data_IF_686202517363
#
_entry.id   IF_686202517363
#
_cell.length_a   1.000
_cell.length_b   1.000
_cell.length_c   1.000
_cell.angle_alpha   90.00
_cell.angle_beta   90.00
_cell.angle_gamma   90.00
#
_symmetry.space_group_name_H-M   'P 1'
#
loop_
_entity.id
_entity.type
_entity.pdbx_description
1 polymer ?
#
# COMPACT_ATOMS: atom_id res chain seq x y z
N UNK A 1 -37.12 -16.27 43.87
CA UNK A 1 -35.81 -15.41 43.90
C UNK A 1 -34.94 -15.97 43.27
N UNK A 2 -34.42 -16.14 41.69
CA UNK A 2 -33.27 -16.52 41.34
C UNK A 2 -32.01 -15.74 41.31
N UNK A 3 -31.30 -15.80 41.96
CA UNK A 3 -30.13 -14.94 42.11
C UNK A 3 -29.47 -15.81 40.89
N UNK A 4 -29.50 -15.16 39.70
CA UNK A 4 -28.65 -15.48 39.06
C UNK A 4 -26.66 -15.56 39.56
N UNK A 5 -26.15 -16.01 39.35
CA UNK A 5 -24.89 -15.82 39.94
C UNK A 5 -24.28 -15.11 38.72
N UNK A 6 -23.80 -13.85 38.14
CA UNK A 6 -22.66 -13.51 37.25
C UNK A 6 -21.38 -13.94 37.59
N UNK A 7 -21.03 -14.42 36.47
CA UNK A 7 -19.77 -15.06 36.66
C UNK A 7 -18.89 -13.93 36.12
N UNK A 8 -18.10 -13.68 36.99
CA UNK A 8 -17.27 -12.12 37.60
C UNK A 8 -16.19 -13.21 36.19
N UNK A 9 -15.55 -13.16 35.53
CA UNK A 9 -14.75 -13.46 34.44
C UNK A 9 -15.43 -12.96 33.01
N UNK A 10 -16.84 -12.58 32.89
CA UNK A 10 -17.11 -12.50 31.39
C UNK A 10 -17.51 -10.98 31.48
N UNK A 11 -16.64 -10.23 30.67
CA UNK A 11 -16.97 -8.89 30.21
C UNK A 11 -18.67 -8.60 30.25
N UNK A 12 -19.01 -7.36 31.09
CA UNK A 12 -20.37 -6.91 31.11
C UNK A 12 -21.15 -6.72 30.16
N UNK A 13 -22.37 -7.18 30.25
CA UNK A 13 -23.61 -6.75 28.72
C UNK A 13 -23.44 -5.46 28.56
N UNK A 14 -23.15 -4.39 29.41
CA UNK A 14 -23.36 -2.93 29.60
C UNK A 14 -22.44 -2.61 28.73
N UNK A 15 -21.05 -3.28 28.67
CA UNK A 15 -20.14 -2.75 28.29
C UNK A 15 -19.75 -2.95 26.73
N UNK A 16 -20.46 -4.24 26.45
CA UNK A 16 -21.25 -4.69 24.83
C UNK A 16 -22.31 -4.15 24.51
N UNK A 17 -23.10 -2.73 24.75
CA UNK A 17 -23.93 -2.32 24.88
C UNK A 17 -23.40 -0.67 24.33
N UNK A 18 -22.30 -0.35 25.41
CA UNK A 18 -21.73 0.74 24.96
C UNK A 18 -21.43 0.92 23.74
N UNK A 19 -19.82 -0.31 23.48
CA UNK A 19 -19.28 -0.34 21.97
C UNK A 19 -20.26 -0.56 20.83
N UNK A 20 -21.38 -1.07 21.00
CA UNK A 20 -22.55 -1.49 19.95
C UNK A 20 -23.24 0.37 20.01
N UNK A 21 -23.79 1.11 20.72
CA UNK A 21 -23.82 2.36 20.28
C UNK A 21 -22.72 3.57 19.66
N UNK A 22 -21.98 3.16 20.80
CA UNK A 22 -20.14 3.68 19.74
C UNK A 22 -20.17 3.46 17.85
N UNK A 23 -21.08 2.56 17.24
CA UNK A 23 -21.00 2.73 16.11
C UNK A 23 -19.89 1.28 15.66
N UNK A 24 -19.47 0.75 16.48
CA UNK A 24 -18.46 0.02 16.70
C UNK A 24 -18.19 -1.32 15.75
N UNK A 25 -17.65 -2.17 14.81
CA UNK A 25 -17.86 -3.43 14.03
C UNK A 25 -17.75 -4.34 14.83
N UNK A 26 -18.24 -5.57 14.56
CA UNK A 26 -18.15 -6.80 15.15
C UNK A 26 -16.68 -7.30 15.41
N UNK A 27 -16.43 -7.24 14.81
CA UNK A 27 -14.49 -7.69 14.90
C UNK A 27 -13.65 -6.62 16.14
N UNK A 28 -14.14 -5.32 15.93
CA UNK A 28 -13.54 -4.48 16.85
C UNK A 28 -14.14 -4.41 18.22
N UNK A 29 -15.53 -4.82 18.52
CA UNK A 29 -16.23 -5.29 19.64
C UNK A 29 -15.70 -6.28 20.86
N UNK A 30 -15.37 -7.71 19.18
CA UNK A 30 -14.77 -8.89 19.88
C UNK A 30 -13.67 -8.70 20.45
N UNK A 31 -12.31 -7.83 19.83
CA UNK A 31 -11.08 -7.76 20.16
C UNK A 31 -11.27 -6.96 21.78
N UNK A 32 -12.48 -5.89 21.85
CA UNK A 32 -12.05 -5.13 23.18
C UNK A 32 -12.76 -5.93 24.03
N UNK A 33 -13.35 -6.68 23.83
CA UNK A 33 -14.38 -7.45 24.57
C UNK A 33 -13.01 -8.92 25.15
N UNK A 34 -12.08 -9.45 24.57
CA UNK A 34 -11.35 -10.84 24.51
C UNK A 34 -12.11 -11.54 24.24
N UNK A 35 -12.87 -11.59 23.32
CA UNK A 35 -13.88 -12.54 22.60
C UNK A 35 -13.85 -12.81 21.65
N UNK A 36 -14.13 -14.25 20.94
CA UNK A 36 -14.32 -14.55 19.25
C UNK A 36 -15.41 -13.36 18.44
N UNK A 37 -15.76 -13.00 17.40
CA UNK A 37 -16.98 -12.65 16.90
C UNK A 37 -17.96 -13.73 16.73
N UNK A 38 -17.30 -15.01 17.00
CA UNK A 38 -18.73 -15.79 16.74
C UNK A 38 -19.24 -15.54 17.83
N UNK A 39 -18.68 -16.23 19.48
CA UNK A 39 -19.33 -15.12 20.90
C UNK A 39 -20.41 -14.08 20.71
N UNK A 40 -19.22 -12.97 20.11
CA UNK A 40 -20.22 -12.04 19.80
C UNK A 40 -21.45 -11.40 19.22
N UNK A 41 -21.45 -12.31 18.37
CA UNK A 41 -22.59 -12.55 17.45
C UNK A 41 -23.70 -13.31 18.51
N UNK A 42 -23.32 -14.36 18.71
CA UNK A 42 -24.28 -15.19 19.80
C UNK A 42 -24.62 -14.03 21.21
N UNK A 43 -23.60 -13.28 21.77
CA UNK A 43 -23.89 -12.86 22.63
C UNK A 43 -25.04 -11.02 22.23
N UNK A 44 -24.69 -10.99 21.15
CA UNK A 44 -25.83 -10.06 20.54
C UNK A 44 -27.22 -10.51 20.41
N UNK A 45 -27.41 -11.32 19.84
CA UNK A 45 -28.59 -12.31 19.71
C UNK A 45 -29.07 -12.40 21.21
N UNK A 46 -28.39 -12.72 21.80
CA UNK A 46 -28.85 -12.99 23.35
C UNK A 46 -29.40 -11.46 24.30
N UNK A 47 -28.51 -10.64 23.93
CA UNK A 47 -28.66 -9.48 24.60
C UNK A 47 -30.07 -8.81 23.62
N UNK A 48 -30.22 -9.02 22.15
CA UNK A 48 -30.99 -8.50 21.64
C UNK A 48 -32.73 -9.41 22.25
N UNK A 49 -32.42 -10.91 22.24
CA UNK A 49 -33.63 -11.52 23.24
C UNK A 49 -34.46 -10.93 24.09
N UNK A 50 -33.04 -10.33 24.87
CA UNK A 50 -33.26 -10.04 26.11
C UNK A 50 -33.88 -8.89 26.68
N UNK A 51 -33.26 -7.83 25.80
CA UNK A 51 -33.43 -6.00 25.63
C UNK A 51 -35.38 -5.91 24.69
N UNK A 52 -35.45 -7.30 23.61
CA UNK A 52 -36.97 -6.76 23.34
C UNK A 52 -36.64 -5.79 22.72
N UNK A 53 -35.64 -5.16 21.68
CA UNK A 53 -35.42 -4.70 20.51
C UNK A 53 -35.71 -5.29 19.33
N UNK A 54 -36.87 -5.12 18.99
CA UNK A 54 -37.96 -5.80 17.27
C UNK A 54 -36.95 -5.32 16.46
N UNK A 55 -36.12 -5.76 15.77
CA UNK A 55 -35.30 -5.95 14.08
C UNK A 55 -35.29 -3.93 13.61
N UNK A 56 -33.85 -3.82 13.57
CA UNK A 56 -33.82 -2.87 12.73
C UNK A 56 -33.58 -4.11 10.92
N UNK A 57 -34.73 -4.25 10.80
CA UNK A 57 -34.28 -5.29 9.45
C UNK A 57 -33.54 -3.92 8.45
N UNK A 58 -33.11 -4.27 7.47
CA UNK A 58 -33.19 -3.29 6.37
C UNK A 58 -34.55 -2.92 5.41
N UNK A 59 -34.69 -1.85 5.62
CA UNK A 59 -35.95 -1.39 4.84
C UNK A 59 -36.14 -2.09 3.55
N UNK A 60 -37.49 -1.76 3.37
CA UNK A 60 -38.06 -2.75 2.13
C UNK A 60 -37.48 -1.85 0.92
N UNK A 61 -36.78 -2.27 0.20
CA UNK A 61 -36.37 -1.63 -1.46
C UNK A 61 -37.61 -1.54 -1.98
N UNK A 62 -38.07 -0.48 -2.04
CA UNK A 62 -39.12 0.57 -3.01
C UNK A 62 -38.10 0.13 -4.54
N UNK A 63 -39.14 -0.59 -5.63
CA UNK A 63 -38.67 -0.70 -7.08
C UNK A 63 -39.07 0.61 -7.74
N UNK A 64 -38.11 1.92 -7.80
CA UNK A 64 -38.32 2.67 -8.77
C UNK A 64 -38.10 2.71 -10.09
N UNK A 65 -38.65 2.36 -10.77
CA UNK A 65 -38.75 2.79 -12.30
C UNK A 65 -38.31 3.91 -12.66
N UNK A 66 -37.29 3.80 -13.81
CA UNK A 66 -37.35 5.12 -14.51
C UNK A 66 -36.73 6.40 -14.30
N UNK A 67 -35.79 6.04 -15.54
CA UNK A 67 -34.92 7.54 -15.83
C UNK A 67 -35.32 8.28 -15.46
N UNK A 68 -34.13 9.26 -15.23
CA UNK A 68 -34.14 10.91 -14.91
C UNK A 68 -33.76 11.38 -13.05
N UNK A 69 -32.99 11.07 -12.74
CA UNK A 69 -32.50 12.01 -11.68
C UNK A 69 -30.67 12.23 -11.87
N UNK A 70 -30.07 12.24 -12.72
CA UNK A 70 -28.82 13.01 -12.98
C UNK A 70 -28.58 14.23 -13.19
N UNK A 71 -29.20 15.07 -12.87
CA UNK A 71 -29.61 16.82 -13.05
C UNK A 71 -29.57 17.19 -11.78
N UNK A 72 -29.56 16.92 -10.03
CA UNK A 72 -30.17 17.72 -9.34
C UNK A 72 -29.15 17.83 -8.22
N UNK A 73 -27.83 16.90 -8.12
CA UNK A 73 -26.68 16.86 -7.38
C UNK A 73 -25.46 17.57 -7.59
N UNK A 74 -25.18 18.85 -8.67
CA UNK A 74 -24.36 19.31 -9.21
C UNK A 74 -24.16 21.07 -8.75
N UNK A 75 -25.77 20.68 -7.17
CA UNK A 75 -26.46 22.41 -7.21
C UNK A 75 -26.08 22.63 -5.82
N UNK A 76 -25.61 21.59 -4.87
CA UNK A 76 -25.65 21.76 -3.31
C UNK A 76 -24.22 22.07 -2.76
N UNK A 77 -23.05 21.56 -3.49
CA UNK A 77 -21.84 21.53 -2.94
C UNK A 77 -20.90 23.15 -2.47
N UNK A 78 -21.69 24.05 -3.19
CA UNK A 78 -21.29 25.72 -2.95
C UNK A 78 -21.16 26.55 -1.71
N UNK A 79 -22.19 25.84 -0.66
CA UNK A 79 -22.63 26.64 0.48
C UNK A 79 -21.81 26.62 1.76
N UNK A 80 -21.35 25.16 1.65
CA UNK A 80 -20.53 24.36 2.64
C UNK A 80 -19.50 24.97 3.38
N UNK A 81 -18.70 25.60 1.58
CA UNK A 81 -17.18 26.38 2.34
C UNK A 81 -16.77 27.09 2.86
N UNK A 82 -18.38 28.38 3.17
CA UNK A 82 -18.06 29.37 3.88
C UNK A 82 -18.41 29.73 5.02
N UNK A 83 -19.12 29.02 5.75
CA UNK A 83 -19.03 28.82 7.10
C UNK A 83 -18.14 28.29 7.90
N UNK A 84 -17.27 27.68 7.46
CA UNK A 84 -16.11 26.99 8.17
C UNK A 84 -14.72 28.18 7.96
N UNK A 85 -14.70 28.39 7.35
CA UNK A 85 -13.64 29.92 7.27
C UNK A 85 -14.36 31.23 7.69
N UNK A 86 -15.03 31.61 8.77
CA UNK A 86 -15.84 32.66 9.12
C UNK A 86 -15.14 32.23 10.72
N UNK A 87 -14.89 31.17 11.57
CA UNK A 87 -14.62 30.73 12.85
C UNK A 87 -13.09 30.94 12.99
N UNK A 88 -12.07 31.04 12.47
CA UNK A 88 -10.80 30.72 12.41
C UNK A 88 -9.87 32.21 12.48
N UNK A 89 -10.74 32.92 11.44
CA UNK A 89 -9.89 34.47 11.78
C UNK A 89 -10.33 35.75 13.20
N UNK A 90 -10.88 35.33 14.17
CA UNK A 90 -11.43 36.29 15.13
C UNK A 90 -10.67 35.43 16.76
N UNK A 91 -9.62 35.52 16.89
CA UNK A 91 -8.27 35.28 18.21
C UNK A 91 -6.95 36.00 17.69
N UNK A 92 -7.22 36.99 18.12
CA UNK A 92 -5.83 37.60 18.15
C UNK A 92 -5.82 39.09 19.16
N UNK A 93 -6.67 39.25 20.37
CA UNK A 93 -5.57 39.99 21.26
C UNK A 93 -6.34 41.77 20.63
N UNK A 94 -6.27 42.52 22.08
CA UNK A 94 -5.83 42.48 23.59
C UNK A 94 -6.60 43.88 24.06
N UNK A 95 -6.73 43.62 25.67
CA UNK A 95 -6.81 44.71 26.96
C UNK A 95 -8.52 44.88 27.22
N UNK A 96 -8.80 45.09 28.28
CA UNK A 96 -8.16 45.69 29.77
C UNK A 96 -9.57 45.49 30.75
N UNK A 97 -9.42 45.63 31.85
CA UNK A 97 -9.97 46.39 32.57
C UNK A 97 -10.73 45.25 33.90
N UNK A 98 -10.23 45.44 35.20
CA UNK A 98 -10.45 45.17 36.52
C UNK A 98 -12.01 44.40 36.89
N UNK A 99 -11.75 43.83 38.72
CA UNK A 99 -12.60 43.65 39.78
C UNK A 99 -12.97 42.55 39.34
N UNK A 100 -12.82 41.68 40.65
CA UNK A 100 -12.06 41.72 41.86
C UNK A 100 -12.64 39.99 43.06
N UNK A 101 -11.22 39.82 44.00
CA UNK A 101 -11.46 39.33 44.64
C UNK A 101 -12.26 38.09 44.54
N UNK A 102 -11.30 37.01 44.69
CA UNK A 102 -11.43 35.46 45.73
C UNK A 102 -10.71 34.67 44.81
N UNK A 103 -9.00 34.87 46.02
CA UNK A 103 -7.72 34.18 45.58
C UNK A 103 -7.50 34.10 47.42
N UNK A 104 -8.25 32.51 47.95
CA UNK A 104 -7.72 32.04 48.90
C UNK A 104 -8.26 30.79 49.41
N UNK A 105 -8.36 29.80 48.36
CA UNK A 105 -8.73 28.69 49.15
C UNK A 105 -8.36 27.26 48.13
N UNK A 106 -7.65 27.50 47.21
CA UNK A 106 -7.47 26.18 46.18
C UNK A 106 -6.02 26.08 45.88
N UNK A 107 -5.21 26.03 46.65
CA UNK A 107 -3.85 25.54 46.60
C UNK A 107 -3.00 24.74 46.92
N UNK A 108 -3.84 23.90 47.91
CA UNK A 108 -3.83 22.69 49.05
C UNK A 108 -4.06 21.25 47.89
N UNK A 109 -4.55 21.27 47.27
CA UNK A 109 -4.86 20.25 46.46
C UNK A 109 -3.87 19.45 45.28
N UNK A 110 -3.22 20.63 44.83
CA UNK A 110 -1.65 20.28 43.59
C UNK A 110 -0.80 19.67 43.80
N UNK A 111 -0.72 18.62 45.00
CA UNK A 111 0.84 17.94 45.35
C UNK A 111 0.69 16.82 45.53
N UNK A 112 -0.14 16.16 44.39
CA UNK A 112 -0.33 14.36 44.31
C UNK A 112 -0.40 13.74 43.76
N UNK A 113 -0.32 14.50 42.53
CA UNK A 113 -0.69 13.65 41.11
C UNK A 113 0.85 13.64 40.57
N UNK A 114 1.72 12.90 41.56
CA UNK A 114 2.74 11.85 40.09
C UNK A 114 2.28 11.54 39.23
N UNK A 115 2.39 12.21 38.21
CA UNK A 115 2.27 12.01 36.51
C UNK A 115 3.18 10.75 36.52
N UNK A 116 2.68 9.42 37.20
CA UNK A 116 4.06 8.46 36.69
C UNK A 116 3.92 8.08 35.24
N UNK A 117 4.99 8.70 34.56
CA UNK A 117 5.38 8.45 33.31
C UNK A 117 5.10 7.66 33.21
N UNK A 118 4.57 6.39 32.32
CA UNK A 118 4.99 5.15 31.86
C UNK A 118 5.83 5.23 30.93
N UNK A 119 6.99 4.27 31.87
CA UNK A 119 7.88 4.09 31.34
C UNK A 119 7.38 3.24 29.83
N UNK A 120 8.15 3.98 28.62
CA UNK A 120 8.00 3.23 27.07
C UNK A 120 8.58 2.28 27.50
N UNK A 121 7.97 1.27 27.14
CA UNK A 121 7.64 -0.61 27.36
C UNK A 121 9.27 -0.72 26.07
N UNK A 122 9.91 -1.08 27.15
CA UNK A 122 11.06 -1.89 26.66
C UNK A 122 10.97 -2.54 25.53
N UNK A 123 10.94 -2.55 24.55
CA UNK A 123 10.71 -3.56 23.43
C UNK A 123 11.73 -4.35 22.87
N UNK A 124 11.83 -5.46 22.76
CA UNK A 124 12.65 -6.73 23.19
C UNK A 124 13.40 -6.10 21.21
N UNK A 125 15.05 -7.08 21.45
CA UNK A 125 16.12 -6.84 20.19
C UNK A 125 15.22 -8.08 19.42
N UNK A 126 15.24 -7.97 18.12
CA UNK A 126 14.48 -8.63 17.32
C UNK A 126 15.43 -9.92 17.09
N UNK A 127 14.61 -11.07 17.78
CA UNK A 127 15.54 -12.63 16.91
C UNK A 127 15.82 -12.61 15.73
N UNK A 128 17.01 -13.81 15.43
CA UNK A 128 17.66 -13.41 14.19
C UNK A 128 17.41 -15.13 13.92
N UNK A 129 16.97 -15.24 12.38
CA UNK A 129 16.95 -16.31 11.36
C UNK A 129 17.70 -16.58 10.72
N UNK A 130 18.18 -17.83 10.08
CA UNK A 130 18.88 -18.30 8.89
C UNK A 130 17.88 -18.94 8.01
N UNK A 131 17.09 -18.07 7.27
CA UNK A 131 16.63 -18.36 5.98
C UNK A 131 17.43 -18.77 4.82
N UNK A 132 17.41 -20.15 4.53
CA UNK A 132 18.22 -19.97 2.86
C UNK A 132 19.96 -19.65 2.62
N UNK A 133 20.68 -19.72 3.91
CA UNK A 133 21.52 -19.22 4.56
C UNK A 133 21.81 -17.01 4.27
N UNK A 134 20.55 -16.67 4.47
CA UNK A 134 20.43 -15.44 4.62
C UNK A 134 20.18 -14.86 6.22
N UNK A 135 20.67 -14.51 6.84
CA UNK A 135 20.25 -13.63 8.35
C UNK A 135 18.86 -12.67 8.38
N UNK A 136 18.14 -13.12 8.62
CA UNK A 136 16.81 -12.22 8.44
C UNK A 136 16.47 -11.91 10.80
N UNK A 137 16.42 -10.59 10.57
CA UNK A 137 15.31 -10.34 11.70
C UNK A 137 14.38 -10.68 11.64
N UNK A 138 13.84 -11.36 12.83
CA UNK A 138 12.42 -12.05 13.21
C UNK A 138 11.91 -10.55 14.17
N UNK A 139 10.43 -9.88 12.97
CA UNK A 139 9.94 -8.71 13.55
C UNK A 139 8.83 -9.14 14.15
N UNK A 140 8.43 -10.49 14.40
CA UNK A 140 7.52 -10.88 15.06
C UNK A 140 6.21 -10.94 14.17
N UNK A 141 5.38 -10.93 15.17
CA UNK A 141 3.54 -10.95 14.45
C UNK A 141 3.52 -9.80 13.94
N UNK A 142 2.88 -9.81 12.44
CA UNK A 142 2.91 -8.69 11.53
C UNK A 142 1.42 -8.84 11.01
N UNK A 143 1.13 -10.29 10.27
CA UNK A 143 -0.20 -10.26 9.79
C UNK A 143 -0.88 -10.65 10.76
N UNK A 144 -2.64 -11.08 10.96
CA UNK A 144 -3.31 -12.05 11.48
C UNK A 144 -4.56 -11.86 10.84
N UNK A 145 -5.79 -13.27 10.89
CA UNK A 145 -6.78 -13.39 9.80
C UNK A 145 -8.07 -13.47 11.09
N UNK A 146 -9.01 -13.01 11.08
CA UNK A 146 -10.30 -12.89 12.16
C UNK A 146 -10.49 -14.24 12.00
N UNK A 147 -10.72 -14.97 13.60
CA UNK A 147 -11.65 -15.67 13.44
C UNK A 147 -10.69 -16.85 13.36
N UNK A 148 -9.38 -16.71 13.41
CA UNK A 148 -8.20 -17.95 13.20
C UNK A 148 -7.64 -18.22 14.69
N UNK A 149 -6.82 -19.15 14.80
CA UNK A 149 -5.73 -19.26 15.91
C UNK A 149 -4.66 -18.88 15.52
N UNK A 150 -3.67 -18.31 16.26
CA UNK A 150 -2.18 -17.54 15.62
C UNK A 150 -1.42 -18.95 15.07
N UNK A 151 -1.43 -20.07 15.23
CA UNK A 151 -1.20 -21.18 14.71
C UNK A 151 -1.65 -21.76 12.99
N UNK A 152 -2.72 -21.05 12.92
CA UNK A 152 -3.60 -21.23 11.66
C UNK A 152 -3.27 -20.43 10.52
N UNK A 153 -2.77 -20.77 8.94
CA UNK A 153 -1.87 -20.19 7.90
C UNK A 153 -2.91 -19.01 8.16
N UNK A 154 -2.19 -17.79 7.70
CA UNK A 154 -2.84 -16.36 7.34
C UNK A 154 -3.87 -16.31 5.95
N UNK A 155 -3.11 -17.43 5.21
CA UNK A 155 -3.68 -17.96 3.80
C UNK A 155 -2.67 -18.45 2.71
N UNK A 156 -2.61 -18.11 1.39
CA UNK A 156 -1.73 -18.88 0.17
C UNK A 156 -0.40 -17.53 0.66
N UNK A 157 0.64 -17.89 0.70
CA UNK A 157 1.78 -16.94 0.89
C UNK A 157 2.86 -16.79 -0.33
N UNK A 158 3.11 -15.94 -1.32
CA UNK A 158 4.40 -16.21 -2.22
C UNK A 158 5.48 -15.23 -1.85
N UNK A 159 6.14 -15.90 -1.08
CA UNK A 159 7.67 -15.14 -0.63
C UNK A 159 8.45 -14.95 -1.84
N UNK A 160 8.77 -13.75 -2.45
CA UNK A 160 10.16 -13.24 -3.48
C UNK A 160 10.79 -12.47 -2.92
N UNK A 161 11.64 -12.37 -3.57
CA UNK A 161 13.25 -11.51 -3.50
C UNK A 161 12.93 -10.05 -2.44
N UNK A 162 11.94 -9.15 -2.77
CA UNK A 162 12.05 -8.31 -2.30
C UNK A 162 10.24 -7.82 -2.10
N UNK A 163 9.34 -8.99 -2.01
CA UNK A 163 8.03 -8.98 -2.51
C UNK A 163 7.37 -10.01 -1.98
N UNK A 164 6.02 -9.99 -1.11
CA UNK A 164 5.26 -10.56 -0.76
C UNK A 164 3.66 -11.04 -0.91
N UNK A 165 3.33 -11.61 -1.88
CA UNK A 165 1.80 -11.70 -2.13
C UNK A 165 1.14 -12.91 -1.23
N UNK A 166 0.23 -12.15 -0.88
CA UNK A 166 -0.53 -12.72 0.23
C UNK A 166 -2.12 -12.62 -0.20
N UNK A 167 -2.72 -14.14 -0.17
CA UNK A 167 -4.24 -14.08 -0.36
C UNK A 167 -4.42 -14.57 0.89
N UNK A 168 -5.27 -13.34 1.61
CA UNK A 168 -5.81 -13.78 2.93
C UNK A 168 -6.97 -14.83 2.65
N UNK A 169 -6.93 -15.73 3.80
CA UNK A 169 -7.90 -16.90 4.16
C UNK A 169 -9.49 -16.23 4.72
N UNK A 170 -9.16 -15.10 4.75
CA UNK A 170 -10.53 -14.09 5.42
C UNK A 170 -10.09 -12.35 5.75
N UNK A 171 -10.61 -12.01 6.47
CA UNK A 171 -10.20 -10.80 6.87
C UNK A 171 -9.30 -10.63 7.61
N UNK A 172 -8.21 -10.04 7.45
CA UNK A 172 -6.93 -9.61 8.15
C UNK A 172 -6.26 -8.63 9.18
N UNK A 173 -5.60 -8.22 9.24
CA UNK A 173 -5.35 -7.05 10.53
C UNK A 173 -3.52 -7.07 10.21
N UNK A 174 -3.06 -6.14 9.81
CA UNK A 174 -1.84 -5.64 10.55
C UNK A 174 -1.46 -5.41 12.10
N UNK A 175 -0.41 -5.55 12.53
CA UNK A 175 -0.63 -6.05 14.00
C UNK A 175 0.61 -4.97 14.13
N UNK A 176 0.14 -4.21 15.45
CA UNK A 176 1.94 -4.11 16.10
C UNK A 176 2.61 -5.13 16.55
N UNK A 177 4.26 -4.61 16.77
CA UNK A 177 4.94 -6.01 16.67
C UNK A 177 5.38 -5.00 18.30
N UNK A 178 5.54 -6.43 19.71
CA UNK A 178 6.67 -6.55 20.44
C UNK A 178 8.17 -6.10 20.18
N UNK A 179 8.66 -6.14 19.04
CA UNK A 179 9.71 -5.95 18.60
C UNK A 179 10.09 -4.21 17.74
N UNK A 180 9.10 -3.86 16.81
CA UNK A 180 9.23 -3.22 15.96
C UNK A 180 7.90 -1.96 16.25
N UNK A 181 8.37 -0.57 16.67
CA UNK A 181 7.38 0.41 16.75
C UNK A 181 7.09 1.12 15.21
N UNK A 182 5.77 0.45 14.79
CA UNK A 182 5.31 0.59 13.69
C UNK A 182 4.19 2.05 14.01
N UNK A 183 4.91 2.73 13.30
CA UNK A 183 4.07 4.15 12.82
C UNK A 183 3.63 4.55 11.37
N UNK A 184 2.19 4.78 11.55
CA UNK A 184 2.01 4.91 9.95
C UNK A 184 2.27 6.58 9.09
N UNK A 185 2.56 6.03 8.06
CA UNK A 185 3.45 7.21 7.51
C UNK A 185 2.81 7.37 6.53
N UNK A 186 1.57 6.85 5.39
CA UNK A 186 1.20 7.71 4.41
C UNK A 186 -0.39 6.55 4.69
N UNK A 187 -1.54 7.39 4.45
CA UNK A 187 -1.38 7.85 2.57
C UNK A 187 -3.11 8.34 3.38
N UNK A 188 -2.65 10.01 2.36
CA UNK A 188 -3.42 11.17 2.37
C UNK A 188 -4.82 11.47 1.39
N UNK A 189 -4.15 10.24 0.18
CA UNK A 189 -5.51 10.13 -1.07
C UNK A 189 -5.48 8.63 -2.13
N UNK A 190 -4.75 6.93 -1.64
CA UNK A 190 -4.94 6.09 -2.34
C UNK A 190 -5.32 5.17 -1.02
N UNK A 191 -6.96 4.84 -1.26
CA UNK A 191 -7.47 3.65 -0.92
C UNK A 191 -6.43 2.43 -0.59
N UNK A 192 -5.53 1.73 -1.14
CA UNK A 192 -5.29 0.84 -1.53
C UNK A 192 -4.00 0.65 -1.52
N UNK A 193 -3.01 1.23 -0.64
CA UNK A 193 -1.79 1.71 -0.43
C UNK A 193 -1.49 2.17 1.19
N UNK A 194 -1.30 1.17 2.12
CA UNK A 194 -0.72 1.83 3.11
C UNK A 194 1.03 2.07 3.12
N UNK A 195 1.78 3.21 3.94
CA UNK A 195 3.32 2.90 4.22
C UNK A 195 3.54 2.47 5.97
N UNK A 196 4.05 1.78 6.38
CA UNK A 196 4.30 2.04 7.68
C UNK A 196 5.96 2.20 8.38
N UNK A 197 6.19 2.89 8.81
CA UNK A 197 7.94 2.80 9.34
C UNK A 197 7.75 2.57 11.04
N UNK A 198 9.04 1.43 10.85
CA UNK A 198 9.15 1.08 12.19
C UNK A 198 10.49 0.87 12.17
N UNK A 199 10.90 0.34 13.50
CA UNK A 199 12.51 0.78 13.55
C UNK A 199 13.01 -1.17 14.22
N UNK A 200 14.01 -1.67 13.69
CA UNK A 200 14.02 -2.74 14.18
C UNK A 200 15.51 -2.99 14.34
N UNK A 201 15.98 -2.26 15.58
CA UNK A 201 17.28 -2.52 16.24
C UNK A 201 17.70 -0.87 15.90
N UNK A 202 18.60 -0.95 15.29
CA UNK A 202 19.16 0.69 15.03
C UNK A 202 18.38 0.80 13.60
N UNK A 203 18.11 -0.15 12.72
CA UNK A 203 17.89 0.13 11.51
C UNK A 203 16.27 0.42 10.91
N UNK A 204 15.86 1.89 10.74
CA UNK A 204 14.31 2.30 10.03
C UNK A 204 13.93 1.56 8.97
N UNK A 205 12.68 0.87 8.88
CA UNK A 205 12.58 0.03 8.07
C UNK A 205 10.89 1.07 7.92
N UNK A 206 10.94 0.83 6.16
CA UNK A 206 9.58 1.04 5.65
C UNK A 206 8.64 -0.17 5.03
N UNK A 207 7.86 -0.23 5.53
CA UNK A 207 7.09 -1.55 5.24
C UNK A 207 5.99 -0.92 4.38
N UNK A 208 5.73 -1.28 3.15
CA UNK A 208 4.32 -0.67 2.39
C UNK A 208 3.69 -1.84 1.77
N UNK A 209 2.25 -1.47 2.03
CA UNK A 209 1.11 -2.79 1.54
C UNK A 209 0.24 -1.95 0.87
N UNK A 210 0.03 -3.33 -0.22
CA UNK A 210 -0.86 -2.57 -1.09
C UNK A 210 -1.99 -3.63 -1.49
N UNK A 211 -3.33 -3.69 -1.74
CA UNK A 211 -4.46 -4.07 -2.32
C UNK A 211 -3.70 -4.44 -3.62
N UNK A 212 -3.71 -6.05 -3.81
CA UNK A 212 -3.06 -6.62 -5.20
C UNK A 212 -4.09 -6.26 -6.38
N UNK A 213 -4.01 -5.76 -7.50
CA UNK A 213 -4.88 -5.63 -8.84
C UNK A 213 -4.70 -6.40 -10.04
N UNK A 214 -5.98 -7.17 -10.05
CA UNK A 214 -6.07 -8.46 -10.86
C UNK A 214 -7.34 -7.38 -11.75
N UNK A 215 -6.33 -7.75 -12.99
CA UNK A 215 -7.27 -7.90 -14.14
C UNK A 215 -7.78 -5.74 -14.32
N UNK A 216 -8.94 -6.07 -13.80
CA UNK A 216 -9.94 -3.73 -13.66
C UNK A 216 -10.12 -4.04 -11.93
N UNK A 217 -9.87 -4.88 -10.94
CA UNK A 217 -9.97 -4.52 -9.50
C UNK A 217 -9.04 -5.17 -8.65
N UNK A 218 -9.19 -4.05 -7.55
CA UNK A 218 -8.43 -4.31 -6.58
C UNK A 218 -9.12 -5.54 -5.81
N UNK A 219 -8.28 -6.30 -5.14
CA UNK A 219 -8.66 -7.71 -4.48
C UNK A 219 -9.24 -7.46 -2.61
N UNK A 220 -8.34 -6.00 -2.31
CA UNK A 220 -8.80 -5.76 -0.88
C UNK A 220 -9.13 -4.31 -0.87
N UNK A 221 -9.31 -4.12 0.38
CA UNK A 221 -9.80 -2.88 1.38
C UNK A 221 -8.60 -2.66 1.96
N UNK A 222 -8.17 -1.54 2.42
CA UNK A 222 -7.33 -1.01 3.48
C UNK A 222 -8.40 -0.43 4.40
N UNK A 223 -8.40 -0.20 5.15
CA UNK A 223 -8.73 0.80 6.69
C UNK A 223 -7.67 1.06 8.08
N UNK A 224 -7.40 1.85 8.19
CA UNK A 224 -6.59 2.25 9.76
C UNK A 224 -7.85 1.95 10.84
N UNK A 225 -6.96 1.31 11.63
CA UNK A 225 -7.93 0.89 12.86
C UNK A 225 -7.72 1.46 14.13
N UNK A 226 -6.71 2.16 14.30
CA UNK A 226 -5.89 2.55 15.16
C UNK A 226 -5.31 2.27 16.49
N UNK A 227 -4.30 2.89 16.90
CA UNK A 227 -3.38 2.17 17.80
C UNK A 227 -3.88 1.23 18.93
N UNK A 228 -4.99 1.69 19.55
CA UNK A 228 -6.11 1.12 21.15
C UNK A 228 -5.91 -0.07 20.92
N UNK A 229 -5.97 -0.61 19.52
CA UNK A 229 -6.37 -2.26 19.53
C UNK A 229 -5.34 -3.19 19.27
N UNK A 230 -4.10 -3.08 19.30
CA UNK A 230 -2.83 -3.42 18.72
C UNK A 230 -2.90 -3.82 17.23
N UNK A 231 -3.66 -3.65 16.49
CA UNK A 231 -4.42 -3.49 15.07
C UNK A 231 -3.73 -1.76 14.31
N UNK A 232 -2.94 -2.03 13.49
CA UNK A 232 -3.02 -0.57 13.22
C UNK A 232 -3.80 -0.27 11.34
N UNK A 233 -4.20 -1.38 11.24
CA UNK A 233 -4.74 -1.72 9.48
C UNK A 233 -5.45 -3.35 9.41
N UNK A 234 -6.82 -2.74 9.20
CA UNK A 234 -7.83 -3.60 8.44
C UNK A 234 -7.69 -4.15 6.73
N UNK A 235 -7.87 -5.38 6.50
CA UNK A 235 -7.84 -5.72 5.26
C UNK A 235 -9.34 -6.43 4.93
N UNK A 236 -10.20 -6.55 4.25
CA UNK A 236 -10.97 -7.03 3.84
C UNK A 236 -11.03 -7.30 2.40
N UNK A 237 -12.22 -8.46 1.70
CA UNK A 237 -12.09 -8.49 0.70
C UNK A 237 -12.90 -7.00 -0.07
N UNK A 238 -12.27 -6.87 -1.33
CA UNK A 238 -13.63 -6.05 -2.33
C UNK A 238 -14.48 -6.64 -2.49
N UNK A 239 -15.49 -5.33 -2.53
CA UNK A 239 -16.91 -5.91 -2.94
C UNK A 239 -16.72 -6.70 -4.72
N UNK A 240 -17.39 -8.29 -4.36
CA UNK A 240 -17.25 -9.13 -5.62
C UNK A 240 -15.71 -9.32 -5.97
N UNK A 241 -15.14 -9.45 -4.37
CA UNK A 241 -13.91 -10.35 -5.16
C UNK A 241 -13.94 -11.37 -3.97
N UNK A 242 -13.30 -12.81 -4.53
CA UNK A 242 -13.17 -13.95 -3.68
C UNK A 242 -12.61 -14.14 -2.46
N UNK A 243 -11.50 -12.83 -2.41
CA UNK A 243 -11.12 -12.83 -1.20
C UNK A 243 -9.92 -11.61 -1.21
N UNK A 244 -9.24 -11.23 -0.01
CA UNK A 244 -8.54 -10.29 -0.04
C UNK A 244 -7.20 -10.74 0.19
N UNK A 245 -6.01 -10.01 -1.42
CA UNK A 245 -4.76 -10.47 -1.59
C UNK A 245 -3.82 -8.87 -1.35
N UNK A 246 -3.09 -9.34 -1.00
CA UNK A 246 -2.32 -7.75 -0.69
C UNK A 246 -1.01 -8.16 -1.04
N UNK A 247 0.00 -7.25 -1.07
CA UNK A 247 1.31 -7.03 -1.65
C UNK A 247 2.06 -6.30 -0.43
N UNK A 248 3.09 -6.96 -0.11
CA UNK A 248 3.99 -6.24 0.75
C UNK A 248 5.22 -6.08 0.65
N UNK A 249 5.90 -4.75 0.55
CA UNK A 249 7.03 -4.54 0.24
C UNK A 249 8.04 -4.17 1.45
N UNK A 250 9.16 -4.27 1.65
CA UNK A 250 10.64 -3.79 2.82
C UNK A 250 11.29 -3.25 2.62
N UNK A 251 11.33 -2.06 2.28
CA UNK A 251 12.41 -1.59 2.09
C UNK A 251 13.51 -0.11 3.54
N UNK A 252 14.55 0.37 3.07
CA UNK A 252 15.14 1.52 3.94
C UNK A 252 14.22 2.68 3.82
N UNK A 253 14.92 3.89 4.47
CA UNK A 253 14.12 5.18 4.41
C UNK A 253 14.70 5.65 2.79
N UNK A 254 15.97 5.39 2.15
CA UNK A 254 16.49 5.89 0.90
C UNK A 254 15.90 5.22 -0.25
N UNK A 255 14.54 4.05 0.08
CA UNK A 255 13.87 3.07 -0.70
C UNK A 255 14.44 2.24 -1.41
N UNK A 256 15.86 1.47 -0.93
CA UNK A 256 16.34 0.35 -0.99
C UNK A 256 15.74 -0.80 -0.26
N UNK A 257 15.06 -1.82 -1.42
CA UNK A 257 14.43 -2.91 -0.87
C UNK A 257 15.26 -4.18 0.02
N UNK A 258 14.43 -4.49 1.10
CA UNK A 258 14.80 -5.93 1.48
C UNK A 258 14.77 -6.89 1.07
N UNK A 259 15.51 -8.26 1.20
CA UNK A 259 14.95 -9.82 0.98
C UNK A 259 13.67 -9.85 2.26
N UNK A 260 12.32 -9.93 2.14
CA UNK A 260 11.23 -10.12 2.71
C UNK A 260 10.53 -11.47 3.13
N UNK A 261 10.31 -12.00 4.16
CA UNK A 261 9.36 -13.43 4.26
C UNK A 261 8.34 -13.04 4.85
N UNK A 262 7.29 -13.25 5.23
CA UNK A 262 5.68 -13.80 5.88
C UNK A 262 6.14 -15.17 5.76
N UNK A 263 6.41 -15.79 7.10
CA UNK A 263 5.57 -17.07 7.63
C UNK A 263 4.23 -17.22 7.32
N UNK A 264 3.97 -18.61 8.04
CA UNK A 264 2.52 -18.99 7.58
C UNK A 264 1.98 -18.62 8.48
N UNK A 265 2.18 -18.29 9.65
CA UNK A 265 1.78 -17.84 10.50
C UNK A 265 1.70 -16.29 10.78
N UNK A 266 2.00 -15.51 10.17
CA UNK A 266 2.12 -14.24 9.88
C UNK A 266 3.07 -13.64 10.22
N UNK A 267 3.99 -14.59 10.36
CA UNK A 267 5.35 -13.45 11.53
C UNK A 267 6.12 -12.83 10.43
N UNK A 268 6.64 -11.51 10.05
CA UNK A 268 7.33 -10.83 9.04
C UNK A 268 8.99 -11.01 9.46
N UNK A 269 9.88 -11.87 8.81
CA UNK A 269 11.07 -11.66 8.79
C UNK A 269 11.72 -10.99 7.22
N UNK A 270 12.80 -10.20 8.31
CA UNK A 270 14.13 -9.09 6.91
C UNK A 270 14.81 -9.59 7.24
N UNK A 271 15.82 -9.44 6.18
CA UNK A 271 16.89 -9.55 6.18
C UNK A 271 17.85 -8.46 6.66
N UNK A 272 18.72 -8.41 7.28
CA UNK A 272 19.62 -7.73 7.74
C UNK A 272 20.32 -6.72 6.98
N UNK A 273 20.68 -7.32 5.54
CA UNK A 273 21.37 -6.27 4.97
C UNK A 273 20.15 -5.88 3.96
N UNK A 274 19.95 -4.70 3.32
CA UNK A 274 19.23 -4.35 2.16
C UNK A 274 19.58 -4.80 0.61
N UNK A 275 18.57 -5.49 -0.45
CA UNK A 275 19.81 -5.87 -1.37
C UNK A 275 20.62 -5.11 -1.91
N UNK A 276 21.82 -5.83 -2.63
CA UNK A 276 22.46 -4.86 -3.61
C UNK A 276 22.33 -3.97 -4.31
N UNK A 277 23.16 -3.18 -4.58
CA UNK A 277 22.72 -1.52 -4.94
C UNK A 277 22.50 -1.60 -7.00
N UNK A 278 22.78 -2.76 -6.87
CA UNK A 278 22.54 -3.37 -8.86
C UNK A 278 21.32 -4.28 -8.56
N UNK A 279 20.39 -4.29 -7.55
CA UNK A 279 19.22 -5.15 -8.01
C UNK A 279 18.07 -3.98 -7.63
N UNK A 280 17.64 -4.28 -8.55
CA UNK A 280 15.99 -3.76 -8.93
C UNK A 280 15.10 -4.73 -8.84
N UNK A 281 13.75 -3.75 -8.17
CA UNK A 281 12.91 -5.41 -8.05
C UNK A 281 11.62 -4.32 -9.05
N UNK A 282 11.13 -5.40 -9.94
CA UNK A 282 10.19 -5.58 -10.86
C UNK A 282 8.65 -5.61 -9.88
N UNK A 283 8.20 -4.54 -10.21
CA UNK A 283 6.93 -4.13 -9.75
C UNK A 283 5.89 -4.65 -9.66
N UNK A 284 5.08 -5.61 -10.78
CA UNK A 284 4.38 -6.57 -11.43
C UNK A 284 4.60 -7.64 -10.64
N UNK A 285 5.82 -8.47 -11.10
CA UNK A 285 6.40 -9.84 -10.75
C UNK A 285 7.08 -10.19 -9.46
N UNK A 286 7.52 -9.14 -8.75
CA UNK A 286 8.31 -8.93 -7.45
C UNK A 286 9.40 -9.53 -7.33
N UNK A 287 10.26 -9.83 -8.50
CA UNK A 287 10.93 -10.69 -8.89
C UNK A 287 12.50 -9.37 -8.61
N UNK A 288 13.35 -10.31 -7.88
CA UNK A 288 14.97 -9.16 -8.09
C UNK A 288 15.44 -9.21 -9.32
N UNK A 289 15.98 -8.36 -10.09
CA UNK A 289 16.40 -8.29 -11.53
C UNK A 289 18.04 -7.52 -10.83
N UNK A 290 18.94 -8.34 -11.69
CA UNK A 290 20.33 -7.78 -10.95
C UNK A 290 20.66 -6.64 -12.54
N UNK A 291 20.85 -5.50 -11.97
CA UNK A 291 20.73 -4.33 -13.34
C UNK A 291 22.40 -3.74 -13.54
N UNK A 292 23.64 -4.35 -12.29
CA UNK A 292 25.07 -4.28 -12.14
C UNK A 292 25.42 -4.48 -13.45
N UNK A 293 25.12 -5.34 -14.53
CA UNK A 293 25.34 -4.86 -16.58
C UNK A 293 24.64 -3.93 -16.94
N UNK A 294 23.64 -3.37 -16.82
CA UNK A 294 23.08 -2.44 -17.04
C UNK A 294 23.36 -1.38 -16.79
N UNK A 295 22.87 -0.18 -17.62
CA UNK A 295 23.44 1.18 -16.95
C UNK A 295 22.21 2.01 -17.03
N UNK A 296 21.99 3.26 -16.28
CA UNK A 296 20.65 4.00 -15.67
C UNK A 296 20.73 4.60 -17.50
N UNK A 297 19.70 4.99 -17.73
CA UNK A 297 19.08 5.82 -18.77
C UNK A 297 17.62 6.65 -18.26
N UNK A 298 17.88 7.63 -17.61
CA UNK A 298 16.53 8.29 -17.30
C UNK A 298 15.78 7.69 -16.19
N UNK A 299 14.42 8.60 -15.92
CA UNK A 299 13.33 8.21 -16.03
C UNK A 299 11.87 8.33 -16.32
N UNK A 300 11.20 7.13 -16.30
CA UNK A 300 10.09 6.97 -16.78
C UNK A 300 9.15 7.53 -15.73
N UNK A 301 8.59 9.03 -15.67
CA UNK A 301 7.41 9.53 -14.73
C UNK A 301 6.36 8.82 -14.36
N UNK A 302 5.63 8.21 -13.66
CA UNK A 302 4.57 7.46 -13.35
C UNK A 302 3.66 8.58 -12.60
N UNK A 303 2.60 9.36 -13.55
CA UNK A 303 1.82 9.82 -13.07
C UNK A 303 0.47 9.15 -12.15
N UNK A 304 -0.35 10.02 -11.62
CA UNK A 304 -1.50 9.28 -10.28
C UNK A 304 -1.93 8.71 -11.66
N UNK A 305 -2.39 7.34 -11.70
CA UNK A 305 -3.49 6.40 -12.36
C UNK A 305 -2.24 5.79 -13.78
N UNK A 306 -1.19 5.82 -13.73
CA UNK A 306 -0.36 5.22 -14.98
C UNK A 306 0.44 3.82 -14.18
N UNK A 307 1.07 3.25 -14.64
CA UNK A 307 1.43 1.88 -14.58
C UNK A 307 3.06 2.00 -15.33
N UNK A 308 3.82 1.21 -14.81
CA UNK A 308 5.19 0.99 -15.03
C UNK A 308 5.69 -0.36 -14.74
N UNK A 309 6.12 -1.30 -15.52
CA UNK A 309 6.72 -2.58 -14.89
C UNK A 309 7.39 -3.64 -16.07
N UNK A 310 8.39 -4.09 -16.08
CA UNK A 310 9.35 -4.71 -16.99
C UNK A 310 8.17 -6.31 -17.46
N UNK A 311 8.18 -6.71 -18.65
CA UNK A 311 7.91 -7.73 -19.28
C UNK A 311 8.75 -8.54 -19.76
N UNK A 312 8.64 -10.12 -20.42
CA UNK A 312 9.27 -10.55 -20.97
C UNK A 312 8.96 -10.45 -22.84
N UNK A 313 10.11 -10.21 -23.59
CA UNK A 313 10.32 -10.31 -25.03
C UNK A 313 9.74 -11.54 -25.58
N UNK A 314 8.87 -11.89 -25.46
CA UNK A 314 8.34 -13.40 -26.19
C UNK A 314 9.19 -13.88 -27.64
N UNK A 315 9.79 -12.82 -28.20
CA UNK A 315 10.19 -12.73 -29.69
C UNK A 315 11.84 -13.94 -29.55
N UNK A 316 11.57 -14.32 -28.61
CA UNK A 316 12.20 -15.53 -28.49
C UNK A 316 14.35 -14.98 -28.00
N UNK A 317 14.15 -13.86 -27.89
CA UNK A 317 15.73 -13.09 -27.46
C UNK A 317 16.31 -12.79 -26.52
N UNK A 318 14.60 -13.41 -25.22
CA UNK A 318 15.50 -13.27 -23.68
C UNK A 318 15.38 -12.08 -23.69
N UNK A 319 15.06 -11.16 -24.06
CA UNK A 319 15.85 -9.62 -23.87
C UNK A 319 14.25 -9.01 -22.74
N UNK A 320 14.63 -8.38 -21.49
CA UNK A 320 12.85 -7.25 -21.67
C UNK A 320 12.61 -6.37 -22.13
N UNK A 321 11.33 -5.83 -21.74
CA UNK A 321 11.63 -4.84 -22.48
C UNK A 321 10.05 -4.17 -21.62
N UNK A 322 9.85 -2.89 -21.33
CA UNK A 322 8.87 -2.61 -20.34
C UNK A 322 7.58 -1.64 -20.98
N UNK A 323 6.59 -2.23 -20.23
CA UNK A 323 5.31 -1.91 -19.85
C UNK A 323 4.74 -0.21 -19.26
N UNK A 324 4.53 0.62 -19.69
CA UNK A 324 4.49 1.61 -19.31
C UNK A 324 3.43 2.72 -19.93
N UNK A 325 2.65 3.25 -19.29
CA UNK A 325 1.51 3.87 -19.00
C UNK A 325 1.92 5.12 -18.47
N UNK A 326 1.96 6.22 -19.67
CA UNK A 326 2.40 7.41 -19.57
C UNK A 326 1.46 8.39 -19.98
N UNK A 327 1.20 9.09 -18.53
CA UNK A 327 0.15 10.49 -18.71
C UNK A 327 0.75 11.83 -17.78
N UNK A 328 0.37 12.54 -18.84
CA UNK A 328 0.94 13.90 -18.18
C UNK A 328 2.60 14.72 -18.78
N UNK A 329 3.28 13.93 -18.17
CA UNK A 329 4.64 13.85 -18.33
C UNK A 329 5.39 12.92 -19.36
N UNK A 330 5.69 13.41 -20.61
CA UNK A 330 6.30 12.59 -21.90
C UNK A 330 8.01 12.12 -21.40
N UNK A 331 8.15 11.19 -21.96
CA UNK A 331 9.71 10.86 -21.23
C UNK A 331 10.59 11.66 -22.09
N UNK A 332 11.52 12.17 -21.14
CA UNK A 332 12.59 12.80 -21.51
C UNK A 332 13.56 12.13 -21.61
N UNK A 333 14.99 12.23 -22.90
CA UNK A 333 15.90 11.35 -23.29
C UNK A 333 17.06 11.71 -22.30
N UNK A 334 17.87 11.35 -21.15
CA UNK A 334 19.42 12.12 -20.33
C UNK A 334 20.44 12.44 -21.51
N UNK A 335 20.34 12.19 -22.76
CA UNK A 335 21.51 12.33 -23.72
C UNK A 335 21.06 12.95 -24.94
N UNK A 336 22.11 13.36 -26.12
CA UNK A 336 21.62 13.53 -27.25
C UNK A 336 21.66 12.63 -27.90
N UNK A 337 20.39 12.83 -28.62
CA UNK A 337 20.63 11.58 -30.44
C UNK A 337 19.42 11.89 -30.94
N UNK A 338 19.26 11.27 -32.20
CA UNK A 338 18.30 11.25 -33.11
C UNK A 338 16.93 10.48 -33.14
N UNK A 339 15.96 11.47 -32.98
CA UNK A 339 14.36 11.22 -32.74
C UNK A 339 14.00 10.87 -34.14
N UNK A 340 13.46 9.75 -34.98
CA UNK A 340 12.37 9.34 -35.55
C UNK A 340 11.58 8.74 -35.53
N UNK A 341 10.82 8.45 -36.91
CA UNK A 341 9.18 8.37 -36.54
C UNK A 341 9.19 6.78 -37.91
N UNK A 342 9.88 5.54 -37.89
CA UNK A 342 9.95 4.63 -39.15
C UNK A 342 8.70 4.25 -39.58
N UNK A 343 7.53 5.00 -38.99
CA UNK A 343 6.00 4.66 -39.57
C UNK A 343 5.16 4.23 -38.45
N UNK A 344 3.98 3.95 -38.93
CA UNK A 344 3.41 3.23 -37.67
C UNK A 344 2.92 3.81 -36.51
N UNK A 345 3.48 3.08 -35.17
CA UNK A 345 3.23 3.12 -33.84
C UNK A 345 4.15 3.29 -33.08
N UNK A 346 5.60 3.56 -34.08
CA UNK A 346 6.80 3.68 -33.36
C UNK A 346 6.98 4.94 -33.07
N UNK A 347 7.94 5.38 -32.42
CA UNK A 347 9.16 5.93 -32.16
C UNK A 347 10.08 5.47 -31.75
N UNK A 348 11.29 6.19 -32.10
CA UNK A 348 12.67 5.71 -32.07
C UNK A 348 13.61 6.75 -31.92
N UNK A 349 14.36 6.54 -30.23
CA UNK A 349 15.74 7.43 -30.48
C UNK A 349 16.85 6.49 -30.32
N UNK A 350 17.69 6.79 -30.98
CA UNK A 350 19.05 6.08 -31.66
C UNK A 350 20.38 6.99 -31.07
N UNK A 351 20.82 6.64 -30.02
CA UNK A 351 22.17 6.95 -29.82
C UNK A 351 23.44 6.15 -30.35
N UNK A 352 24.56 6.79 -29.50
CA UNK A 352 25.83 6.18 -29.72
C UNK A 352 26.16 5.14 -29.54
N UNK A 353 25.13 4.79 -28.23
CA UNK A 353 25.44 3.18 -27.69
C UNK A 353 24.23 1.86 -28.40
N UNK A 354 22.95 2.72 -28.57
CA UNK A 354 21.67 1.81 -28.74
C UNK A 354 20.97 2.96 -29.00
N UNK A 355 19.84 1.78 -29.58
CA UNK A 355 18.60 2.82 -30.27
C UNK A 355 17.07 2.26 -29.40
N UNK A 356 16.60 2.84 -28.62
CA UNK A 356 15.18 3.00 -27.97
C UNK A 356 14.23 2.88 -28.60
N UNK A 357 13.22 1.68 -29.11
CA UNK A 357 12.02 1.59 -29.98
C UNK A 357 10.92 1.81 -28.50
N UNK A 358 10.22 2.84 -28.89
CA UNK A 358 8.70 3.04 -28.51
C UNK A 358 7.16 3.06 -29.02
N UNK A 359 6.77 1.84 -28.77
CA UNK A 359 6.15 1.04 -29.47
C UNK A 359 4.72 1.46 -28.95
N UNK A 360 4.09 2.06 -29.05
CA UNK A 360 2.30 2.59 -28.60
C UNK A 360 1.52 0.89 -28.70
N UNK A 361 0.92 0.90 -27.09
CA UNK A 361 0.27 -0.85 -27.17
C UNK A 361 -1.35 -0.23 -26.96
N UNK A 362 -2.12 -1.33 -27.77
CA UNK A 362 -3.36 -1.54 -27.59
C UNK A 362 -4.13 -1.00 -28.48
N UNK A 363 -5.69 -1.45 -29.18
CA UNK A 363 -6.19 -1.49 -30.27
C UNK A 363 -6.93 -0.36 -30.36
N UNK A 364 -6.81 0.51 -29.42
CA UNK A 364 -7.54 2.18 -29.80
C UNK A 364 -7.96 2.79 -31.17
N UNK A 365 -9.10 2.62 -31.65
CA UNK A 365 -9.15 2.97 -32.72
C UNK A 365 -9.48 3.88 -33.08
N UNK A 366 -8.22 4.80 -33.78
CA UNK A 366 -7.41 5.91 -34.10
C UNK A 366 -5.83 5.10 -34.65
N UNK A 367 -5.80 5.39 -35.85
CA UNK A 367 -4.36 4.90 -36.75
C UNK A 367 -3.63 6.24 -36.05
N UNK A 368 -3.02 6.45 -34.79
CA UNK A 368 -2.12 7.21 -34.98
C UNK A 368 -0.74 6.90 -35.45
N UNK A 369 -0.61 7.30 -36.64
CA UNK A 369 0.49 7.02 -37.46
C UNK A 369 1.49 8.11 -37.24
N UNK A 370 2.60 8.02 -36.46
CA UNK A 370 3.93 8.63 -36.29
C UNK A 370 4.43 8.79 -37.60
N UNK A 371 4.32 10.19 -38.12
CA UNK A 371 5.09 10.33 -39.49
C UNK A 371 6.26 11.99 -38.96
N UNK A 372 7.26 11.50 -39.16
CA UNK A 372 8.70 12.52 -38.43
C UNK A 372 9.97 12.51 -39.18
N UNK A 373 10.32 13.08 -39.88
CA UNK A 373 11.91 13.40 -39.98
C UNK A 373 12.73 13.15 -39.10
N UNK A 374 13.85 12.40 -39.34
CA UNK A 374 14.38 12.52 -38.21
C UNK A 374 15.39 13.62 -37.65
N UNK A 375 15.05 14.10 -36.61
CA UNK A 375 15.57 15.40 -35.83
C UNK A 375 16.48 14.87 -34.79
N UNK A 376 17.33 15.79 -34.24
CA UNK A 376 18.04 15.89 -32.69
C UNK A 376 17.15 16.28 -31.80
N UNK A 377 17.63 15.37 -30.76
CA UNK A 377 16.57 15.36 -29.96
C UNK A 377 17.78 15.68 -28.61
N UNK A 378 17.54 17.29 -28.09
CA UNK A 378 18.21 17.25 -27.09
C UNK A 378 18.09 16.88 -25.56
N UNK A 379 18.77 16.56 -24.90
CA UNK A 379 19.04 15.93 -23.06
C UNK A 379 17.73 16.85 -22.50
N UNK A 380 16.91 16.32 -22.07
CA UNK A 380 15.11 16.98 -21.25
C UNK A 380 14.72 17.12 -21.91
N UNK A 381 14.83 17.42 -23.36
CA UNK A 381 13.20 17.53 -23.85
C UNK A 381 12.45 16.45 -24.29
N UNK A 382 11.04 16.50 -23.48
CA UNK A 382 10.31 15.30 -23.59
C UNK A 382 9.70 14.82 -24.87
N UNK A 383 9.03 14.05 -25.36
CA UNK A 383 8.96 13.60 -26.98
C UNK A 383 7.93 12.83 -27.35
N UNK A 384 7.63 11.79 -26.27
CA UNK A 384 6.62 10.79 -26.14
C UNK A 384 5.68 11.35 -25.82
N UNK A 385 4.45 11.11 -26.28
CA UNK A 385 2.65 11.46 -25.86
C UNK A 385 1.84 10.49 -25.02
N UNK A 386 0.89 10.66 -24.45
CA UNK A 386 0.23 10.17 -23.42
C UNK A 386 -0.63 8.88 -24.13
N UNK A 387 -0.09 7.39 -23.38
CA UNK A 387 -0.31 6.44 -23.90
C UNK A 387 0.07 5.55 -23.29
N UNK A 388 -0.23 4.05 -24.21
CA UNK A 388 0.41 2.66 -23.25
C UNK A 388 1.64 2.46 -24.53
N UNK A 389 2.75 2.34 -23.91
CA UNK A 389 3.95 2.28 -24.80
C UNK A 389 4.60 0.76 -24.05
N UNK A 390 5.10 0.28 -25.29
CA UNK A 390 6.11 -1.22 -24.51
C UNK A 390 7.62 -0.11 -25.15
N UNK A 391 8.57 -0.54 -24.78
CA UNK A 391 9.95 0.13 -24.61
C UNK A 391 10.50 -0.97 -24.68
N UNK A 392 11.12 -1.13 -25.88
CA UNK A 392 12.88 -2.17 -26.31
C UNK A 392 13.66 -1.17 -26.34
N UNK A 393 14.97 -1.95 -26.62
CA UNK A 393 16.41 -2.11 -26.58
C UNK A 393 17.03 -2.77 -27.57
N UNK A 394 17.95 -2.16 -28.54
CA UNK A 394 18.47 -2.79 -29.41
C UNK A 394 20.22 -1.95 -29.57
N UNK A 395 21.43 -2.76 -29.33
CA UNK A 395 22.59 -2.73 -29.58
C UNK A 395 22.46 -1.91 -31.25
N UNK A 396 23.73 -0.73 -31.69
CA UNK A 396 24.07 -0.13 -32.51
C UNK A 396 23.60 -0.78 -34.22
N UNK A 397 24.26 -2.03 -33.65
CA UNK A 397 24.33 -3.51 -34.98
C UNK A 397 22.80 -4.03 -34.75
N UNK A 398 21.84 -3.82 -34.22
CA UNK A 398 20.56 -4.33 -34.20
C UNK A 398 20.36 -5.22 -33.33
N UNK A 399 21.40 -5.89 -32.44
CA UNK A 399 21.50 -6.93 -31.46
C UNK A 399 20.24 -6.58 -30.30
N UNK A 400 19.42 -7.11 -29.66
CA UNK A 400 18.28 -6.89 -28.90
C UNK A 400 19.08 -6.84 -27.46
N UNK A 401 18.71 -5.93 -26.36
CA UNK A 401 19.41 -5.75 -25.32
C UNK A 401 18.24 -5.34 -24.12
N UNK A 402 18.43 -5.85 -23.05
CA UNK A 402 17.35 -5.97 -22.09
C UNK A 402 16.87 -3.89 -21.74
N UNK A 403 15.63 -3.93 -21.76
CA UNK A 403 15.01 -2.82 -21.08
C UNK A 403 14.13 -3.25 -19.44
N UNK A 404 14.79 -2.80 -18.87
CA UNK A 404 14.15 -2.94 -17.18
C UNK A 404 13.75 -1.73 -16.29
N UNK A 405 12.52 -1.43 -15.64
CA UNK A 405 12.45 -0.28 -14.79
C UNK A 405 12.36 -0.62 -13.30
N UNK A 406 13.56 -0.19 -12.91
CA UNK A 406 13.15 0.43 -10.80
C UNK A 406 11.97 0.98 -10.64
N UNK A 407 11.16 0.40 -9.14
CA UNK A 407 10.28 1.12 -8.51
C UNK A 407 10.27 2.55 -8.31
N UNK A 408 11.44 3.16 -8.46
CA UNK A 408 11.06 4.46 -8.71
C UNK A 408 11.69 5.67 -10.29
N UNK A 409 10.93 4.47 -10.95
CA UNK A 409 10.99 4.98 -12.64
C UNK A 409 11.96 4.98 -13.48
N UNK A 410 13.27 4.17 -12.78
CA UNK A 410 14.72 4.68 -13.31
C UNK A 410 14.30 3.61 -14.40
N UNK A 411 15.13 3.58 -15.48
CA UNK A 411 14.73 3.27 -16.96
C UNK A 411 16.32 2.22 -16.71
N UNK A 412 16.46 0.75 -16.52
CA UNK A 412 18.13 0.77 -17.42
C UNK A 412 18.12 -0.53 -18.42
N UNK A 413 19.17 0.34 -19.11
CA UNK A 413 19.27 -0.52 -20.39
C UNK A 413 20.65 -1.56 -20.85
N UNK A 414 20.87 -2.52 -20.54
CA UNK A 414 21.82 -3.31 -20.97
C UNK A 414 21.35 -5.16 -20.72
N UNK A 415 22.48 -5.67 -19.98
CA UNK A 415 22.53 -7.39 -19.74
C UNK A 415 21.19 -7.32 -18.26
N UNK A 416 20.35 -7.65 -17.90
CA UNK A 416 19.82 -7.77 -16.87
C UNK A 416 19.39 -9.24 -16.89
N UNK A 417 20.00 -9.99 -15.52
CA UNK A 417 19.51 -11.45 -14.63
C UNK A 417 18.31 -11.34 -14.23
N UNK A 418 17.28 -12.40 -14.21
CA UNK A 418 16.18 -12.70 -13.23
C UNK A 418 16.71 -13.74 -12.25
N UNK A 419 16.39 -14.22 -11.33
CA UNK A 419 16.23 -15.25 -10.58
C UNK A 419 15.19 -16.17 -10.69
N UNK A 420 14.49 -16.17 -11.31
CA UNK A 420 13.38 -17.55 -12.24
C UNK A 420 12.28 -16.93 -12.90
N UNK A 421 12.16 -17.66 -13.67
CA UNK A 421 11.12 -17.42 -14.86
C UNK A 421 11.89 -16.40 -16.33
N UNK A 422 10.80 -16.05 -17.03
CA UNK A 422 11.20 -14.77 -17.55
C UNK A 422 10.61 -13.49 -16.93
N UNK A 423 11.47 -12.84 -15.74
CA UNK A 423 11.94 -11.46 -15.70
C UNK A 423 13.56 -11.18 -16.58
N UNK A 424 13.50 -11.66 -17.68
CA UNK A 424 14.50 -11.95 -18.85
C UNK A 424 15.50 -12.65 -18.63
N UNK A 425 15.74 -13.58 -17.75
CA UNK A 425 16.78 -14.91 -18.04
C UNK A 425 18.28 -14.77 -17.80
N UNK A 426 18.74 -15.02 -16.45
CA UNK A 426 20.12 -15.17 -16.43
C UNK A 426 20.46 -16.72 -16.76
N UNK A 427 21.70 -17.14 -16.89
CA UNK A 427 22.51 -18.06 -16.44
C UNK A 427 22.26 -18.80 -17.30
N UNK A 428 22.80 -19.94 -18.32
CA UNK A 428 22.47 -21.04 -19.28
C UNK A 428 23.79 -21.78 -18.18
#
# INVERSE_FOLDING_TARGET
MNTQREDSSRPSDALLQSLIREGLHDAEIAVRLGITTGELRERKAELQRRTGTIGAGPAPRRRLRGWRLWFALAAAGAAAVLAVLLVIANIAAPGTGDAGADVAATEAARGARQTQVAATPTRSAPGVVVVEGVEMDDLGPFLAVTGRTPDEPVGEIVNRAALIGVRLAGDGFVLDSPVTDWTSVMNVNAPYAWGLRGRAGERTLLVNITAEYVETRFEGTLRRIGEATGALIGISAAPGSSGASILIEVSDESGRPYRSMLTPEGRLLVSREPLGRTTVVDYFTGAALDVGPARPFGILPTAAGGWTFTICNDSGAGACIVSWRQSGQGYAVPAPGILSCPGGRELRYASADFTLTFRRAGSVQGTVEFACEPEPLDPGRAFLPDGNWLISAAKPDGTPVSVTVAGDGTLYIGDVAGVTGCPCRGGS
#
